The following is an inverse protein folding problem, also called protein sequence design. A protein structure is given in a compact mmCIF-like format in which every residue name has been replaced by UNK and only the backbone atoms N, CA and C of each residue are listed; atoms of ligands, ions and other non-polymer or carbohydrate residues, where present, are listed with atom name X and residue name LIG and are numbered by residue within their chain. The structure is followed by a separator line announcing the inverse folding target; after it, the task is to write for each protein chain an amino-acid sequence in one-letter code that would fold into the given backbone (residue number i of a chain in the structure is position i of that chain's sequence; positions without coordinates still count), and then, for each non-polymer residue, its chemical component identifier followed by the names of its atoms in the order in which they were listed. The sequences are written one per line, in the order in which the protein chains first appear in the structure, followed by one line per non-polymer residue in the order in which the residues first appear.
data_IF_169211231598
#
_entry.id   IF_169211231598
#
_cell.length_a   1.000
_cell.length_b   1.000
_cell.length_c   1.000
_cell.angle_alpha   90.00
_cell.angle_beta   90.00
_cell.angle_gamma   90.00
#
_symmetry.space_group_name_H-M   'P 1'
#
loop_
_entity.id
_entity.type
_entity.pdbx_description
1 polymer ?
#
# COMPACT_ATOMS: atom_id res chain seq x y z
N UNK A 1 5.36 15.78 -14.59
CA UNK A 1 5.77 14.37 -14.43
C UNK A 1 4.93 13.90 -15.49
N UNK A 2 3.16 13.72 -15.47
CA UNK A 2 2.80 12.47 -15.99
C UNK A 2 2.33 13.27 -17.44
N UNK A 3 2.31 14.68 -18.24
CA UNK A 3 2.12 15.28 -18.98
C UNK A 3 3.61 15.10 -19.48
N UNK A 4 4.77 15.18 -19.12
CA UNK A 4 5.91 15.20 -19.63
C UNK A 4 6.58 13.86 -20.10
N UNK A 5 5.48 12.69 -19.57
CA UNK A 5 5.97 11.41 -20.14
C UNK A 5 4.56 10.45 -20.28
N UNK A 6 3.58 11.69 -20.74
CA UNK A 6 2.60 10.81 -22.08
C UNK A 6 1.85 9.89 -20.78
N UNK A 7 1.79 9.61 -19.72
CA UNK A 7 0.80 9.15 -18.85
C UNK A 7 -0.63 8.20 -19.37
N UNK A 8 -0.97 7.35 -19.82
CA UNK A 8 -2.31 7.46 -19.75
C UNK A 8 -3.35 7.66 -19.25
N UNK A 9 -4.08 7.83 -19.18
CA UNK A 9 -5.44 8.40 -18.40
C UNK A 9 -6.86 7.39 -18.74
N UNK A 10 -7.46 7.06 -17.74
CA UNK A 10 -7.23 7.71 -16.43
C UNK A 10 -6.25 7.20 -15.57
N UNK A 11 -5.81 6.14 -15.96
CA UNK A 11 -4.15 5.21 -14.69
C UNK A 11 -3.70 4.74 -15.96
N UNK A 12 -2.15 5.14 -15.95
CA UNK A 12 -1.18 4.26 -16.08
C UNK A 12 -0.35 3.05 -15.71
N UNK A 13 -0.77 1.87 -16.44
CA UNK A 13 -0.46 0.95 -15.55
C UNK A 13 0.64 1.03 -15.34
N UNK A 14 1.58 1.18 -16.44
CA UNK A 14 3.17 1.38 -16.32
C UNK A 14 3.77 2.28 -14.72
N UNK A 15 3.02 2.96 -15.13
CA UNK A 15 3.63 3.90 -13.71
C UNK A 15 2.88 3.12 -12.37
N UNK A 16 1.95 2.80 -12.45
CA UNK A 16 1.28 2.36 -10.91
C UNK A 16 2.79 0.85 -10.84
N UNK A 17 2.84 0.09 -11.62
CA UNK A 17 3.66 -1.21 -11.60
C UNK A 17 5.28 -0.14 -11.43
N UNK A 18 5.40 0.87 -11.66
CA UNK A 18 6.49 1.35 -11.30
C UNK A 18 6.61 1.05 -9.96
N UNK A 19 5.33 2.03 -9.48
CA UNK A 19 5.33 2.88 -7.72
C UNK A 19 5.62 1.55 -7.24
N UNK A 20 4.61 0.12 -7.63
CA UNK A 20 4.69 -1.01 -6.81
C UNK A 20 5.80 -1.83 -6.41
N UNK A 21 7.00 -1.89 -7.69
CA UNK A 21 8.20 -2.50 -7.55
C UNK A 21 9.12 -1.40 -6.87
N UNK A 22 8.92 -0.10 -6.85
CA UNK A 22 9.66 0.30 -5.61
C UNK A 22 9.40 -0.11 -4.30
N UNK A 23 7.87 0.09 -4.04
CA UNK A 23 7.47 -0.32 -2.47
C UNK A 23 7.89 -1.19 -2.42
N UNK A 24 7.86 -2.29 -3.23
CA UNK A 24 8.72 -3.72 -3.16
C UNK A 24 9.41 -3.93 -2.22
N UNK A 25 10.55 -2.96 -2.84
CA UNK A 25 11.83 -3.05 -2.93
C UNK A 25 11.96 -2.50 -1.31
N UNK A 26 11.53 -1.19 -1.54
CA UNK A 26 11.91 -0.67 0.30
C UNK A 26 11.12 -1.80 1.15
N UNK A 27 10.17 -2.94 1.05
CA UNK A 27 9.25 -3.50 1.97
C UNK A 27 10.25 -4.57 1.97
N UNK A 28 11.07 -5.42 1.23
CA UNK A 28 12.24 -6.01 0.97
C UNK A 28 13.35 -5.54 1.96
N UNK A 29 13.57 -4.01 1.95
CA UNK A 29 14.86 -3.84 2.17
C UNK A 29 14.76 -3.43 3.58
N UNK A 30 13.79 -3.22 3.91
CA UNK A 30 12.96 -2.69 5.54
C UNK A 30 12.49 -3.85 6.13
N UNK A 31 12.15 -5.09 6.86
CA UNK A 31 12.33 -6.01 7.55
C UNK A 31 11.23 -5.51 8.87
N UNK A 32 10.99 -4.49 9.25
CA UNK A 32 10.19 -3.89 10.26
C UNK A 32 9.12 -3.23 9.67
N UNK A 33 8.89 -3.41 8.49
CA UNK A 33 7.47 -2.76 7.52
C UNK A 33 6.55 -3.77 7.63
N UNK A 34 5.41 -3.97 8.02
CA UNK A 34 4.30 -5.15 7.82
C UNK A 34 3.21 -5.00 6.90
N UNK A 35 2.68 -3.88 6.26
CA UNK A 35 2.25 -3.58 5.13
C UNK A 35 2.94 -2.24 4.70
N UNK A 36 2.66 -2.47 3.17
CA UNK A 36 2.62 -0.99 2.11
C UNK A 36 1.46 -0.74 1.64
N UNK A 37 0.92 0.35 1.21
CA UNK A 37 -0.47 0.61 0.65
C UNK A 37 -0.36 1.74 -0.20
N UNK A 38 -0.07 1.45 -1.76
CA UNK A 38 -0.20 2.58 -2.43
C UNK A 38 -1.78 2.56 -3.63
N UNK A 39 -1.79 4.18 -3.95
CA UNK A 39 -2.65 4.49 -4.90
C UNK A 39 -2.28 5.74 -5.57
N UNK A 40 -2.30 5.73 -7.14
CA UNK A 40 -2.61 6.90 -8.04
C UNK A 40 -0.94 6.88 -7.68
N UNK A 41 0.24 8.26 -7.02
CA UNK A 41 1.07 8.44 -7.07
C UNK A 41 1.95 8.63 -5.52
N UNK A 42 1.19 8.01 -4.64
CA UNK A 42 1.41 7.98 -3.25
C UNK A 42 1.59 6.60 -2.64
N UNK A 43 2.47 6.03 -1.98
CA UNK A 43 2.55 5.17 -1.00
C UNK A 43 2.56 5.48 0.57
N UNK A 44 1.81 4.58 1.60
CA UNK A 44 1.78 4.12 2.87
C UNK A 44 2.54 3.25 3.21
N UNK A 45 3.78 3.52 3.82
CA UNK A 45 4.25 2.38 4.30
C UNK A 45 3.84 2.37 5.92
N UNK A 46 3.52 0.96 6.45
CA UNK A 46 3.28 0.50 8.23
C UNK A 46 4.17 0.21 8.33
N UNK A 47 4.92 0.85 9.73
CA UNK A 47 6.02 0.40 10.54
C UNK A 47 5.34 -0.86 12.06
N UNK A 48 5.50 -1.80 12.37
CA UNK A 48 4.99 -2.43 13.32
C UNK A 48 5.32 -1.82 14.80
N UNK A 49 4.02 -1.29 15.56
CA UNK A 49 4.28 -0.77 16.83
C UNK A 49 5.48 -0.98 17.86
N UNK A 50 5.81 -1.93 17.65
CA UNK A 50 6.98 -2.48 18.57
C UNK A 50 8.43 -1.99 17.71
N UNK A 51 8.40 -1.63 16.95
CA UNK A 51 9.70 -1.23 15.72
C UNK A 51 9.96 -0.12 16.54
N UNK A 52 11.84 -0.64 16.85
CA UNK A 52 12.48 0.34 17.29
C UNK A 52 13.63 0.81 16.42
N UNK A 53 13.06 0.57 14.54
CA UNK A 53 13.98 1.24 13.71
C UNK A 53 14.60 2.60 13.84
N UNK A 54 15.93 2.73 13.98
CA UNK A 54 16.46 3.89 14.16
C UNK A 54 15.63 5.13 15.56
N UNK A 55 15.81 4.24 16.79
CA UNK A 55 15.25 4.91 17.77
C UNK A 55 13.52 5.34 17.34
N UNK A 56 12.67 5.33 16.52
CA UNK A 56 11.80 5.37 16.31
C UNK A 56 11.70 7.20 15.97
N UNK A 57 13.25 7.54 15.48
CA UNK A 57 13.01 9.06 14.83
C UNK A 57 12.53 9.31 13.54
N UNK A 58 11.63 9.98 13.58
CA UNK A 58 10.61 10.10 12.22
C UNK A 58 11.54 10.68 11.21
N UNK A 59 12.70 11.67 11.43
CA UNK A 59 13.42 12.27 10.46
C UNK A 59 13.99 10.55 9.75
N UNK A 60 14.46 9.97 10.65
CA UNK A 60 15.45 8.61 10.03
C UNK A 60 14.52 7.86 9.58
N UNK A 61 13.23 7.90 9.75
CA UNK A 61 12.22 6.84 8.72
C UNK A 61 11.90 7.31 7.67
N UNK A 62 11.53 8.50 7.33
CA UNK A 62 11.17 9.02 6.64
C UNK A 62 12.17 9.61 5.50
N UNK A 63 13.03 9.93 5.78
CA UNK A 63 14.27 10.56 4.64
C UNK A 63 15.00 8.49 4.43
N UNK A 64 14.58 7.40 5.09
CA UNK A 64 15.04 6.80 4.52
C UNK A 64 13.87 6.00 3.47
N UNK A 65 13.31 5.90 3.83
CA UNK A 65 12.03 5.33 2.89
C UNK A 65 11.76 6.24 1.69
N UNK A 66 11.43 7.61 1.81
CA UNK A 66 11.96 8.87 0.42
C UNK A 66 12.99 8.18 -0.52
N UNK A 67 14.01 8.28 0.13
CA UNK A 67 15.84 7.76 -0.73
C UNK A 67 15.14 6.74 -1.04
N UNK A 68 15.10 5.40 -0.65
CA UNK A 68 14.87 4.02 -0.84
C UNK A 68 13.84 4.08 -2.29
N UNK A 69 13.19 4.67 -2.26
CA UNK A 69 11.86 4.78 -2.27
C UNK A 69 12.14 5.05 -3.88
N UNK A 70 12.49 6.39 -3.97
CA UNK A 70 13.40 7.73 -5.48
C UNK A 70 14.37 6.63 -6.20
N UNK A 71 15.17 6.10 -5.33
CA UNK A 71 16.37 5.03 -5.97
C UNK A 71 15.76 4.13 -6.90
N UNK A 72 15.16 3.75 -5.99
CA UNK A 72 14.31 2.48 -7.08
C UNK A 72 13.62 2.50 -7.99
N UNK A 73 12.80 4.01 -7.67
CA UNK A 73 11.93 4.41 -9.11
C UNK A 73 13.23 4.87 -10.47
N UNK A 74 13.82 6.06 -9.94
CA UNK A 74 14.69 5.97 -11.18
C UNK A 74 15.46 4.69 -11.64
N UNK A 75 16.05 4.02 -10.92
CA UNK A 75 16.69 2.32 -11.28
C UNK A 75 15.18 2.00 -11.64
N UNK A 76 14.60 1.29 -11.52
CA UNK A 76 13.63 0.67 -12.33
C UNK A 76 12.61 1.20 -13.49
N UNK A 77 12.86 2.57 -13.48
CA UNK A 77 12.13 3.60 -14.70
C UNK A 77 12.31 2.71 -16.07
N UNK A 78 13.34 2.62 -16.65
CA UNK A 78 13.85 2.25 -17.57
C UNK A 78 13.12 0.15 -18.06
N UNK A 79 12.78 -0.21 -17.02
CA UNK A 79 12.32 -1.47 -17.18
C UNK A 79 10.35 -1.43 -17.48
N UNK A 80 10.11 -0.08 -16.70
CA UNK A 80 8.44 0.08 -17.13
C UNK A 80 8.36 1.34 -18.23
N UNK A 81 9.63 1.87 -18.77
CA UNK A 81 9.31 3.20 -19.91
C UNK A 81 10.39 2.66 -20.34
N UNK A 82 10.76 1.89 -21.49
CA UNK A 82 11.82 1.27 -22.36
C UNK A 82 11.76 2.01 -23.04
N UNK A 83 10.99 2.79 -23.66
CA UNK A 83 11.19 3.88 -24.60
C UNK A 83 11.19 5.85 -24.38
N UNK A 84 11.01 5.79 -23.16
CA UNK A 84 10.93 7.41 -22.66
C UNK A 84 12.01 7.55 -21.51
N UNK A 85 13.11 7.56 -21.81
CA UNK A 85 14.12 7.83 -20.88
C UNK A 85 13.48 9.34 -19.68
N UNK A 86 14.02 8.79 -18.21
CA UNK A 86 13.72 10.10 -17.67
C UNK A 86 14.70 11.51 -18.35
N UNK A 87 14.54 12.02 -17.68
CA UNK A 87 15.16 13.35 -18.33
C UNK A 87 14.85 14.37 -17.25
N UNK A 88 15.42 15.50 -16.81
CA UNK A 88 15.81 16.05 -15.55
C UNK A 88 14.51 17.29 -15.59
N UNK A 89 14.16 17.89 -14.99
CA UNK A 89 14.24 17.26 -13.74
C UNK A 89 13.41 15.55 -13.19
N UNK A 90 14.48 15.51 -12.22
CA UNK A 90 14.29 13.68 -11.79
C UNK A 90 12.80 13.61 -11.11
N UNK A 91 12.45 12.54 -10.84
CA UNK A 91 11.31 12.40 -9.51
C UNK A 91 11.96 12.13 -8.62
N UNK A 92 10.75 13.08 -7.51
CA UNK A 92 11.25 13.43 -6.21
C UNK A 92 10.07 12.64 -5.55
N UNK A 93 10.11 12.81 -4.64
CA UNK A 93 8.49 12.23 -3.53
C UNK A 93 8.96 12.77 -2.10
N UNK A 94 8.18 13.86 -1.40
CA UNK A 94 7.95 13.73 0.00
C UNK A 94 7.34 12.91 0.95
N UNK A 95 7.59 13.32 2.17
CA UNK A 95 6.86 12.10 3.03
C UNK A 95 7.32 12.69 4.47
N UNK A 96 5.82 12.45 5.38
CA UNK A 96 5.82 12.46 6.57
C UNK A 96 5.73 11.19 7.69
N UNK A 97 5.54 11.07 8.73
CA UNK A 97 5.62 10.01 9.47
C UNK A 97 3.82 10.83 10.39
N UNK A 98 3.30 9.66 10.36
CA UNK A 98 1.96 9.69 11.29
C UNK A 98 1.79 8.66 12.32
N UNK A 99 2.01 8.84 13.67
CA UNK A 99 1.47 8.06 14.63
C UNK A 99 0.01 7.80 14.72
N UNK A 100 -0.12 6.21 14.78
CA UNK A 100 -1.73 5.82 15.19
C UNK A 100 -1.88 4.95 16.64
N UNK A 101 -2.61 5.63 17.35
CA UNK A 101 -2.34 4.69 18.84
C UNK A 101 -2.95 3.52 18.94
N UNK A 102 -3.77 3.45 18.16
CA UNK A 102 -4.59 1.94 17.99
C UNK A 102 -4.56 1.39 16.46
N UNK A 103 -4.51 0.07 16.84
CA UNK A 103 -4.69 -0.57 14.97
C UNK A 103 -6.27 -0.19 14.86
N UNK A 104 -7.14 0.15 15.13
CA UNK A 104 -8.49 0.47 14.69
C UNK A 104 -7.84 2.17 13.72
N UNK A 105 -7.41 2.55 14.42
CA UNK A 105 -7.01 4.38 13.60
C UNK A 105 -6.20 3.83 12.17
N UNK A 106 -5.32 3.28 12.09
CA UNK A 106 -4.49 2.54 10.98
C UNK A 106 -5.59 1.99 10.57
N UNK A 107 -6.29 1.27 9.98
CA UNK A 107 -7.61 0.38 9.86
C UNK A 107 -8.48 1.48 8.95
N UNK A 108 -8.85 2.53 9.92
CA UNK A 108 -9.76 3.78 9.25
C UNK A 108 -9.09 4.29 8.45
N UNK A 109 -7.40 4.67 8.76
CA UNK A 109 -6.95 5.53 7.84
C UNK A 109 -6.49 4.78 6.39
N UNK A 110 -6.29 3.17 6.62
CA UNK A 110 -5.76 2.30 5.55
C UNK A 110 -7.69 2.25 4.49
N UNK A 111 -8.29 2.10 5.36
CA UNK A 111 -9.47 1.94 4.42
C UNK A 111 -10.39 3.53 4.43
N UNK A 112 -9.91 4.87 4.53
CA UNK A 112 -9.66 5.64 3.78
C UNK A 112 -9.39 6.14 2.58
N UNK A 113 -7.63 5.89 2.46
CA UNK A 113 -6.93 5.27 1.45
C UNK A 113 -7.55 4.60 0.41
N UNK A 114 -8.12 3.38 0.79
CA UNK A 114 -8.88 2.79 -0.27
C UNK A 114 -10.10 3.13 -0.71
N UNK A 115 -10.96 3.98 -0.15
CA UNK A 115 -11.99 4.45 -0.48
C UNK A 115 -11.78 5.66 -1.36
N UNK A 116 -10.99 6.11 -1.51
CA UNK A 116 -10.45 7.34 -2.01
C UNK A 116 -9.67 7.01 -3.47
N UNK A 117 -9.43 5.97 -3.41
CA UNK A 117 -9.29 5.54 -5.09
C UNK A 117 -10.11 5.58 -6.11
N UNK A 118 -11.34 5.00 -5.55
CA UNK A 118 -12.28 5.49 -6.47
C UNK A 118 -12.46 6.87 -6.74
N UNK A 119 -12.05 8.07 -5.88
CA UNK A 119 -12.94 9.31 -6.63
C UNK A 119 -11.43 9.73 -7.29
N UNK A 120 -10.34 9.08 -7.32
CA UNK A 120 -9.34 9.65 -8.01
C UNK A 120 -9.61 9.17 -9.94
N UNK A 121 -10.43 8.21 -9.63
CA UNK A 121 -10.72 7.59 -11.12
C UNK A 121 -11.99 8.43 -12.01
N UNK A 122 -12.69 9.39 -10.98
CA UNK A 122 -13.65 9.97 -11.70
C UNK A 122 -12.88 11.37 -12.18
N UNK A 123 -11.84 12.15 -11.21
CA UNK A 123 -11.22 13.08 -11.41
C UNK A 123 -10.12 13.04 -12.84
N UNK A 124 -9.61 11.86 -12.91
CA UNK A 124 -8.78 11.72 -14.32
C UNK A 124 -9.38 11.30 -15.65
N UNK A 125 -10.87 11.21 -14.97
CA UNK A 125 -12.17 11.43 -16.54
C UNK A 125 -11.57 12.56 -17.39
N UNK A 126 -10.95 13.42 -16.44
CA UNK A 126 -11.10 14.83 -17.04
C UNK A 126 -11.81 16.01 -16.89
N UNK A 127 -12.49 15.60 -15.61
CA UNK A 127 -12.95 16.50 -15.05
C UNK A 127 -11.92 17.74 -14.15
N UNK A 128 -11.87 18.97 -13.85
CA UNK A 128 -10.89 19.56 -12.93
C UNK A 128 -11.54 19.25 -11.77
N UNK A 129 -9.98 19.53 -10.90
CA UNK A 129 -10.28 19.27 -8.96
C UNK A 129 -11.47 19.78 -8.67
N UNK A 130 -12.24 21.03 -8.99
CA UNK A 130 -13.15 21.39 -8.18
C UNK A 130 -14.85 21.02 -8.78
N UNK A 131 -14.55 20.52 -10.03
CA UNK A 131 -15.81 20.11 -10.61
C UNK A 131 -15.84 18.86 -10.50
N UNK A 132 -15.20 18.21 -10.29
CA UNK A 132 -15.20 16.88 -9.76
C UNK A 132 -15.52 16.84 -8.00
N UNK A 133 -15.11 17.59 -7.22
CA UNK A 133 -15.39 17.41 -6.15
C UNK A 133 -16.89 18.10 -5.91
N UNK A 134 -16.92 18.92 -6.47
CA UNK A 134 -18.73 19.27 -6.89
C UNK A 134 -19.49 18.14 -7.80
N UNK A 135 -19.44 17.54 -8.47
CA UNK A 135 -20.35 16.73 -8.99
C UNK A 135 -20.11 15.66 -8.30
N UNK A 136 -19.45 15.28 -7.46
CA UNK A 136 -18.95 13.83 -6.58
C UNK A 136 -19.66 14.43 -5.51
N UNK A 137 -20.13 15.37 -4.60
CA UNK A 137 -20.63 16.17 -3.36
C UNK A 137 -21.77 15.17 -3.57
N UNK A 138 -21.77 14.58 -2.12
CA UNK A 138 -23.08 13.71 -1.87
C UNK A 138 -24.25 12.40 -2.76
N UNK A 139 -23.07 12.12 -3.87
CA UNK A 139 -23.48 11.04 -4.66
C UNK A 139 -22.97 9.71 -3.89
N UNK A 140 -23.76 9.07 -3.97
CA UNK A 140 -23.83 7.24 -3.81
C UNK A 140 -22.69 6.36 -4.51
N UNK A 141 -22.24 5.83 -3.97
CA UNK A 141 -21.55 4.41 -5.23
C UNK A 141 -22.25 3.99 -6.39
N UNK A 142 -23.24 3.83 -6.53
CA UNK A 142 -24.40 3.20 -7.37
C UNK A 142 -24.47 4.82 -8.52
N UNK A 143 -24.59 5.99 -7.76
CA UNK A 143 -24.18 7.27 -8.84
C UNK A 143 -23.24 7.82 -9.33
N UNK A 144 -22.05 7.10 -9.04
CA UNK A 144 -20.49 7.07 -9.47
C UNK A 144 -20.45 6.37 -10.24
N UNK A 145 -20.81 4.90 -10.45
CA UNK A 145 -20.71 4.03 -11.36
C UNK A 145 -21.69 4.78 -12.62
N UNK A 146 -22.77 4.93 -12.27
CA UNK A 146 -23.50 5.78 -13.49
C UNK A 146 -22.69 6.81 -13.90
N UNK A 147 -22.11 7.53 -13.22
CA UNK A 147 -21.21 8.99 -13.49
C UNK A 147 -19.58 8.23 -14.77
N UNK A 148 -19.06 7.19 -14.18
CA UNK A 148 -18.16 6.41 -14.94
C UNK A 148 -18.79 6.05 -16.18
N UNK A 149 -19.96 5.24 -16.24
CA UNK A 149 -20.27 4.56 -17.65
C UNK A 149 -21.21 5.58 -18.56
N UNK A 150 -21.90 6.43 -18.19
CA UNK A 150 -22.74 7.45 -18.74
C UNK A 150 -21.89 8.45 -19.88
N UNK A 151 -20.90 9.22 -18.92
CA UNK A 151 -20.30 9.96 -19.50
C UNK A 151 -18.25 9.74 -19.77
N UNK A 152 -17.97 8.66 -19.15
CA UNK A 152 -16.55 8.43 -19.86
C UNK A 152 -17.00 6.76 -20.46
N UNK A 153 -17.56 6.13 -20.70
CA UNK A 153 -17.96 4.82 -21.33
C UNK A 153 -17.36 3.98 -20.11
N UNK A 154 -16.55 4.19 -19.11
CA UNK A 154 -16.06 3.12 -18.46
C UNK A 154 -17.01 2.54 -17.68
N UNK A 155 -16.77 0.77 -17.88
CA UNK A 155 -17.27 0.31 -16.77
C UNK A 155 -16.64 -0.23 -15.69
N UNK A 156 -16.99 0.29 -14.30
CA UNK A 156 -16.35 0.12 -13.08
C UNK A 156 -16.19 -1.40 -13.03
N UNK A 157 -16.63 -2.14 -12.93
CA UNK A 157 -16.31 -3.73 -12.20
C UNK A 157 -15.54 -4.30 -13.06
N UNK A 158 -15.06 -3.94 -14.76
CA UNK A 158 -14.48 -4.58 -15.61
C UNK A 158 -13.07 -3.86 -15.68
N UNK A 159 -12.60 -3.14 -14.62
CA UNK A 159 -11.72 -2.19 -14.42
C UNK A 159 -10.58 -3.01 -13.61
N UNK A 160 -9.43 -3.41 -13.97
CA UNK A 160 -8.45 -4.13 -13.26
C UNK A 160 -8.28 -3.89 -11.54
N UNK A 161 -7.90 -4.70 -10.99
CA UNK A 161 -8.06 -4.52 -9.41
C UNK A 161 -7.32 -3.25 -9.17
N UNK A 162 -5.98 -3.37 -9.71
CA UNK A 162 -4.56 -2.15 -9.37
C UNK A 162 -5.31 -0.89 -9.34
N UNK A 163 -6.88 -0.85 -9.99
CA UNK A 163 -7.33 0.75 -10.25
C UNK A 163 -8.40 0.61 -9.38
N UNK A 164 -8.99 -0.14 -9.06
CA UNK A 164 -10.39 -0.08 -8.09
C UNK A 164 -9.65 -0.17 -6.55
N UNK A 165 -8.95 -0.88 -6.50
CA UNK A 165 -8.08 -1.30 -4.99
C UNK A 165 -7.04 -0.42 -4.59
N UNK A 166 -6.74 -0.32 -5.45
CA UNK A 166 -4.84 0.04 -5.48
C UNK A 166 -4.14 -1.26 -5.13
N UNK A 167 -2.86 -0.53 -4.68
CA UNK A 167 -1.94 -2.17 -4.39
C UNK A 167 -1.25 -2.13 -2.84
N UNK A 168 -1.79 -3.34 -2.51
CA UNK A 168 -1.28 -3.59 -1.50
C UNK A 168 0.51 -4.47 -1.60
N UNK A 169 1.59 -4.33 -0.89
CA UNK A 169 2.65 -4.86 -0.16
C UNK A 169 2.70 -5.50 0.97
N UNK A 170 2.81 -6.85 1.48
CA UNK A 170 3.27 -7.00 2.36
C UNK A 170 3.85 -8.68 2.24
N UNK A 171 4.45 -9.14 3.13
CA UNK A 171 4.93 -10.37 3.04
C UNK A 171 4.23 -11.66 3.29
N UNK A 172 4.65 -12.53 2.94
CA UNK A 172 3.48 -13.51 2.26
C UNK A 172 3.94 -14.49 3.46
N UNK A 173 2.82 -15.02 3.92
CA UNK A 173 3.01 -16.40 4.81
C UNK A 173 1.69 -17.12 4.69
N UNK A 174 1.22 -18.08 5.06
CA UNK A 174 0.26 -19.24 5.27
C UNK A 174 -1.07 -18.60 6.05
N UNK A 175 -1.62 -18.34 5.04
CA UNK A 175 -3.40 -17.51 5.60
C UNK A 175 -4.33 -18.51 7.06
N UNK A 176 -4.24 -18.05 7.76
CA UNK A 176 -5.43 -18.07 8.97
C UNK A 176 -6.49 -18.97 8.34
N UNK A 177 -7.13 -19.71 9.21
CA UNK A 177 -8.39 -20.17 8.93
C UNK A 177 -9.46 -19.22 9.14
N UNK A 178 -10.31 -18.87 8.85
CA UNK A 178 -11.41 -17.64 8.82
C UNK A 178 -11.63 -18.36 10.58
N UNK A 179 -10.90 -17.83 12.06
CA UNK A 179 -11.10 -17.95 12.62
C UNK A 179 -12.44 -16.70 13.38
N UNK A 180 -13.29 -16.96 14.25
CA UNK A 180 -14.00 -15.85 15.05
C UNK A 180 -13.16 -14.71 15.75
N UNK A 181 -12.02 -14.77 15.53
CA UNK A 181 -10.97 -13.74 17.05
C UNK A 181 -10.87 -12.66 15.68
N UNK A 182 -11.29 -11.25 16.31
CA UNK A 182 -11.20 -10.41 15.57
C UNK A 182 -9.21 -10.18 16.22
N UNK A 183 -8.44 -10.12 14.80
CA UNK A 183 -6.76 -9.82 14.94
C UNK A 183 -6.57 -8.36 15.28
N UNK A 184 -7.75 -7.26 15.13
CA UNK A 184 -7.56 -6.11 15.61
C UNK A 184 -7.45 -5.94 17.11
N UNK A 185 -8.39 -6.48 17.08
CA UNK A 185 -9.00 -6.52 18.46
C UNK A 185 -7.78 -7.00 19.51
N UNK A 186 -6.76 -8.12 19.20
CA UNK A 186 -6.09 -9.07 19.94
C UNK A 186 -4.99 -8.19 19.45
N UNK A 187 -4.57 -7.16 18.32
CA UNK A 187 -3.74 -6.50 18.48
C UNK A 187 -3.11 -5.37 19.46
N UNK A 188 -5.10 -4.53 20.14
CA UNK A 188 -4.92 -3.71 20.46
C UNK A 188 -5.04 -3.67 21.82
N UNK A 189 -5.92 -4.99 21.81
CA UNK A 189 -5.52 -5.45 23.99
C UNK A 189 -4.17 -5.29 24.09
N UNK A 190 -3.10 -5.84 22.99
CA UNK A 190 -1.61 -6.14 23.27
C UNK A 190 -1.31 -3.87 23.77
N UNK A 191 -1.37 -3.57 25.13
CA UNK A 191 -1.35 -2.21 25.21
C UNK A 191 0.35 -2.22 24.90
N UNK A 192 1.11 -2.97 25.81
CA UNK A 192 2.69 -2.97 25.29
C UNK A 192 3.28 -4.22 24.65
N UNK A 193 4.64 -3.65 24.02
CA UNK A 193 4.90 -4.75 22.89
C UNK A 193 5.27 -6.20 23.98
N UNK A 194 5.13 -7.21 23.54
CA UNK A 194 5.64 -8.22 24.16
C UNK A 194 6.83 -8.46 24.53
N UNK A 195 7.62 -8.51 25.55
CA UNK A 195 9.21 -8.71 25.94
C UNK A 195 9.57 -9.50 25.09
N UNK A 196 10.29 -9.76 24.09
CA UNK A 196 10.77 -11.12 23.53
C UNK A 196 11.95 -11.41 23.76
N UNK A 197 12.73 -12.14 23.78
CA UNK A 197 14.18 -12.20 23.96
C UNK A 197 15.07 -11.69 23.38
N UNK A 198 15.73 -11.28 23.10
CA UNK A 198 17.06 -10.54 22.00
C UNK A 198 17.02 -11.79 21.02
N UNK A 199 17.24 -12.99 21.26
CA UNK A 199 17.17 -14.21 20.47
C UNK A 199 16.40 -14.40 19.31
N UNK A 200 14.82 -14.45 19.71
CA UNK A 200 13.76 -14.06 19.65
C UNK A 200 13.22 -13.51 18.08
N UNK A 201 13.71 -12.17 18.94
CA UNK A 201 13.62 -11.21 17.90
C UNK A 201 14.23 -10.59 16.92
N UNK A 202 15.95 -11.69 16.89
CA UNK A 202 16.50 -11.71 15.85
C UNK A 202 16.10 -12.46 15.17
N UNK A 203 15.33 -14.05 15.65
CA UNK A 203 14.84 -14.96 14.77
C UNK A 203 13.45 -14.55 13.89
N UNK A 204 12.84 -13.51 14.52
CA UNK A 204 11.93 -13.01 13.76
C UNK A 204 12.36 -12.28 12.89
N UNK A 205 13.06 -10.90 12.96
CA UNK A 205 13.49 -10.37 11.93
C UNK A 205 14.36 -10.74 10.74
N UNK A 206 15.02 -12.24 10.86
CA UNK A 206 15.46 -12.71 9.79
C UNK A 206 14.43 -13.84 9.42
N UNK A 207 13.71 -14.44 9.99
CA UNK A 207 12.18 -14.47 9.58
C UNK A 207 11.38 -13.56 8.02
N UNK A 208 11.51 -12.36 8.55
CA UNK A 208 10.78 -11.59 8.02
C UNK A 208 11.52 -11.12 6.86
N UNK A 209 13.08 -11.13 7.07
CA UNK A 209 13.96 -10.47 6.22
C UNK A 209 14.01 -11.84 4.52
N UNK A 210 14.06 -13.22 4.95
CA UNK A 210 13.81 -14.24 4.21
C UNK A 210 12.42 -14.84 3.45
N UNK A 211 11.15 -13.82 4.24
CA UNK A 211 9.61 -13.94 3.72
C UNK A 211 9.81 -13.61 2.15
N UNK A 212 8.72 -14.19 1.52
CA UNK A 212 8.64 -13.21 0.12
C UNK A 212 7.59 -12.27 0.20
N UNK A 213 7.95 -10.94 -0.46
CA UNK A 213 7.38 -10.02 -0.35
C UNK A 213 6.42 -9.98 -1.91
N UNK A 214 4.89 -10.04 -1.67
CA UNK A 214 3.84 -9.76 -2.70
C UNK A 214 3.16 -8.64 -3.26
N UNK A 215 2.99 -8.10 -4.50
CA UNK A 215 2.19 -7.24 -4.94
C UNK A 215 0.90 -7.84 -4.83
N UNK A 216 -0.33 -7.21 -3.91
CA UNK A 216 -1.57 -7.86 -4.02
C UNK A 216 -3.03 -6.87 -4.48
N UNK A 217 -4.49 -7.04 -5.03
CA UNK A 217 -4.83 -5.91 -5.07
C UNK A 217 -6.09 -6.36 -4.51
N UNK A 218 -6.17 -6.58 -2.89
CA UNK A 218 -7.91 -6.75 -2.43
C UNK A 218 -8.15 -6.06 -1.60
N UNK A 219 -9.38 -6.03 -0.79
CA UNK A 219 -10.24 -4.91 -0.53
C UNK A 219 -9.87 -5.01 1.28
N UNK A 220 -8.88 -4.00 1.66
CA UNK A 220 -8.71 -3.98 2.85
C UNK A 220 -8.95 -3.05 4.25
N UNK A 221 -10.53 -3.04 3.49
CA UNK A 221 -11.88 -2.64 4.43
C UNK A 221 -12.34 -3.20 5.06
N UNK A 222 -12.29 -4.57 4.79
CA UNK A 222 -13.15 -5.71 5.29
C UNK A 222 -12.39 -6.58 6.16
N UNK A 223 -12.92 -6.93 7.36
CA UNK A 223 -11.86 -7.53 8.40
C UNK A 223 -11.20 -9.15 8.00
N UNK A 224 -11.96 -9.72 6.87
CA UNK A 224 -11.38 -11.30 6.12
C UNK A 224 -9.98 -11.02 5.87
N UNK A 225 -9.47 -9.79 5.64
CA UNK A 225 -8.10 -9.14 4.93
C UNK A 225 -7.37 -9.94 5.84
N UNK A 226 -7.46 -8.68 7.39
CA UNK A 226 -6.62 -8.63 8.43
C UNK A 226 -7.03 -10.59 8.61
N UNK A 227 -8.03 -10.86 9.39
CA UNK A 227 -8.43 -11.83 10.15
C UNK A 227 -7.25 -13.30 9.53
N UNK A 228 -7.63 -12.78 8.22
CA UNK A 228 -6.68 -14.16 7.21
C UNK A 228 -4.76 -13.65 7.51
N UNK A 229 -4.67 -12.70 7.54
CA UNK A 229 -3.04 -12.05 7.60
C UNK A 229 -2.85 -11.93 9.05
N UNK A 230 -2.62 -12.24 10.22
CA UNK A 230 -2.70 -11.65 11.60
C UNK A 230 -1.63 -11.40 11.87
N UNK A 231 -0.21 -11.72 11.15
CA UNK A 231 1.22 -11.41 10.79
C UNK A 231 1.39 -9.64 10.75
N UNK A 232 0.26 -9.42 9.86
CA UNK A 232 0.17 -7.99 9.74
C UNK A 232 -0.05 -7.38 10.86
N UNK A 233 -0.88 -7.44 11.65
CA UNK A 233 -0.61 -7.00 13.08
C UNK A 233 -0.31 -7.33 14.15
N UNK A 234 0.14 -8.44 14.16
CA UNK A 234 0.73 -8.96 15.75
C UNK A 234 2.38 -9.00 15.40
N UNK A 235 2.97 -8.31 14.27
CA UNK A 235 4.41 -8.11 13.82
C UNK A 235 4.96 -9.61 14.04
N UNK A 236 4.63 -10.83 14.64
CA UNK A 236 4.93 -11.86 14.57
C UNK A 236 4.49 -12.91 13.05
N UNK A 237 6.51 -13.49 12.59
CA UNK A 237 6.32 -13.78 11.09
C UNK A 237 5.46 -15.27 11.08
N UNK A 238 4.82 -15.16 9.98
CA UNK A 238 3.72 -16.46 10.25
C UNK A 238 4.44 -17.90 9.67
N UNK A 239 3.97 -19.24 9.17
CA UNK A 239 4.29 -20.05 8.50
C UNK A 239 4.96 -19.62 7.23
N UNK A 240 6.18 -20.57 6.96
CA UNK A 240 6.27 -20.16 5.05
C UNK A 240 5.48 -19.97 4.39
N UNK A 241 4.91 -19.61 3.84
CA UNK A 241 3.57 -20.02 2.67
C UNK A 241 4.17 -21.37 1.89
N UNK A 242 3.66 -22.54 1.63
CA UNK A 242 4.09 -23.50 0.78
C UNK A 242 3.86 -23.13 -0.71
N UNK A 243 4.64 -22.87 -1.28
CA UNK A 243 4.41 -22.99 -2.71
C UNK A 243 4.11 -24.11 -3.42
N UNK A 244 2.44 -23.63 -3.92
CA UNK A 244 2.24 -24.45 -4.83
C UNK A 244 2.78 -24.29 -5.96
N UNK A 245 3.97 -25.76 -6.63
CA UNK A 245 4.63 -25.05 -7.82
C UNK A 245 3.67 -26.29 -8.36
N UNK A 246 2.70 -24.94 -9.26
CA UNK A 246 1.79 -25.20 -11.03
C UNK A 246 3.56 -25.29 -11.92
#
# INVERSE_FOLDING_TARGET
MCAKYEFEKPNDRRALELMNAAAKAVVTDIPEITIAYGVSDEYSFVFHKSSNLFERRASKLVTTIVSTFTANYVYLWPTYFPDTPLSFPLPTFDGRAVCYPTVQNLRDYMSWRQADSFWKLIQLGGLDNKEAEKTLAGTLAADKNEILFSRFKINYNNEPEIFKKGSIVFRDYELAEPSSHDAAAAADALSEPAVQSKSQAEKDKKRRAKAKVVVEHLDIIKDEFWDRRPWILSGKPGKASKEIQI
#
